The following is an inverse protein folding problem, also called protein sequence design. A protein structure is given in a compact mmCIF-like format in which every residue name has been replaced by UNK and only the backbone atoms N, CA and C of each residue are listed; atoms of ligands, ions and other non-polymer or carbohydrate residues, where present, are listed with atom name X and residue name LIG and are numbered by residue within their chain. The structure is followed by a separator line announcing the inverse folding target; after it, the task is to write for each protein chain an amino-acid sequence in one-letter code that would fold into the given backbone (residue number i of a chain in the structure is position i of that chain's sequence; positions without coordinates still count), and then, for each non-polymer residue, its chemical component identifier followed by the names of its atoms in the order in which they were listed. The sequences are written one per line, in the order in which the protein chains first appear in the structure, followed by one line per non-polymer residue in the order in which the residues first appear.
data_IF_313191456102
#
_entry.id   IF_313191456102
#
_cell.length_a   1.000
_cell.length_b   1.000
_cell.length_c   1.000
_cell.angle_alpha   90.00
_cell.angle_beta   90.00
_cell.angle_gamma   90.00
#
_symmetry.space_group_name_H-M   'P 1'
#
loop_
_entity.id
_entity.type
_entity.pdbx_description
1 polymer ?
#
# COMPACT_ATOMS: atom_id res chain seq x y z
N UNK A 1 -7.66 -34.14 9.14
CA UNK A 1 -7.43 -33.28 8.40
C UNK A 1 -6.60 -32.18 8.62
N UNK A 2 -4.81 -31.92 8.52
CA UNK A 2 -4.22 -31.09 8.84
C UNK A 2 -4.62 -29.59 9.79
N UNK A 3 -4.50 -29.11 10.79
CA UNK A 3 -5.31 -27.84 10.84
C UNK A 3 -4.41 -26.99 10.18
N UNK A 4 -4.87 -25.80 9.03
CA UNK A 4 -3.72 -24.92 8.49
C UNK A 4 -3.45 -23.84 9.96
N UNK A 5 -2.19 -23.53 9.84
CA UNK A 5 -1.96 -22.52 10.57
C UNK A 5 -2.23 -21.30 10.20
N UNK A 6 -2.54 -20.51 10.91
CA UNK A 6 -3.01 -18.67 10.84
C UNK A 6 -2.24 -18.52 11.80
N UNK A 7 -1.68 -16.74 11.06
CA UNK A 7 -0.63 -16.03 11.54
C UNK A 7 -1.98 -14.83 11.81
N UNK A 8 -2.26 -14.07 13.53
CA UNK A 8 -3.08 -13.60 13.49
C UNK A 8 -2.73 -12.20 14.59
N UNK A 9 -2.16 -11.30 13.91
CA UNK A 9 -1.24 -10.57 14.55
C UNK A 9 -2.39 -9.44 15.35
N UNK A 10 -2.18 -9.12 16.66
CA UNK A 10 -3.42 -8.44 17.66
C UNK A 10 -2.92 -7.26 17.95
N UNK A 11 -3.70 -6.15 17.81
CA UNK A 11 -3.27 -4.69 18.23
C UNK A 11 -3.03 -4.37 19.47
N UNK A 12 -1.66 -3.85 19.63
CA UNK A 12 -0.66 -3.97 20.68
C UNK A 12 -1.45 -2.61 21.50
N UNK A 13 -1.93 -2.00 21.13
CA UNK A 13 -2.82 -1.36 22.01
C UNK A 13 -4.63 -2.14 22.61
N UNK A 14 -4.91 -2.63 21.93
CA UNK A 14 -6.49 -2.98 22.93
C UNK A 14 -6.58 -4.24 22.52
N UNK A 15 -5.96 -5.36 22.00
CA UNK A 15 -5.24 -6.93 22.29
C UNK A 15 -6.64 -7.40 20.65
N UNK A 16 -7.22 -6.64 20.00
CA UNK A 16 -8.07 -6.64 19.04
C UNK A 16 -7.46 -7.33 17.84
N UNK A 17 -7.94 -8.46 17.22
CA UNK A 17 -7.32 -9.48 16.27
C UNK A 17 -8.11 -8.08 14.65
N UNK A 18 -7.21 -8.26 13.33
CA UNK A 18 -7.51 -7.45 12.48
C UNK A 18 -8.07 -8.57 12.16
N UNK A 19 -9.34 -7.71 11.27
CA UNK A 19 -10.21 -8.57 10.11
C UNK A 19 -9.62 -8.95 8.72
N UNK A 20 -9.82 -9.76 8.26
CA UNK A 20 -8.57 -9.99 6.65
C UNK A 20 -9.00 -8.47 5.67
N UNK A 21 -8.49 -8.59 4.76
CA UNK A 21 -8.72 -7.77 4.13
C UNK A 21 -9.82 -8.12 3.24
N UNK A 22 -10.52 -7.14 2.28
CA UNK A 22 -11.80 -7.51 1.82
C UNK A 22 -12.19 -6.14 0.52
N UNK A 23 -12.62 -7.25 -0.61
CA UNK A 23 -12.93 -6.21 -1.96
C UNK A 23 -14.08 -5.29 -1.20
N UNK A 24 -13.69 -4.12 -1.46
CA UNK A 24 -14.96 -3.38 -0.81
C UNK A 24 -16.12 -2.65 -2.08
N UNK A 25 -15.57 -2.71 -3.22
CA UNK A 25 -16.04 -1.99 -4.70
C UNK A 25 -15.24 -2.55 -5.98
N UNK A 26 -16.29 -2.76 -6.71
CA UNK A 26 -15.73 -3.42 -8.45
C UNK A 26 -14.87 -2.30 -9.12
N UNK A 27 -14.80 -0.66 -8.44
CA UNK A 27 -13.46 -0.05 -9.27
C UNK A 27 -12.51 -0.82 -9.22
N UNK A 28 -12.19 -1.83 -8.21
CA UNK A 28 -10.68 -2.43 -8.19
C UNK A 28 -10.48 -3.64 -8.91
N UNK A 29 -9.45 -3.83 -9.27
CA UNK A 29 -9.34 -5.05 -9.44
C UNK A 29 -7.97 -5.84 -8.33
N UNK A 30 -7.18 -5.10 -7.71
CA UNK A 30 -6.93 -6.01 -6.29
C UNK A 30 -6.97 -5.32 -5.09
N UNK A 31 -6.41 -5.99 -4.02
CA UNK A 31 -6.96 -5.91 -2.85
C UNK A 31 -5.79 -6.64 -1.84
N UNK A 32 -5.25 -5.75 -1.20
CA UNK A 32 -3.70 -5.99 -0.27
C UNK A 32 -3.92 -5.41 0.93
N UNK A 33 -2.97 -5.73 1.83
CA UNK A 33 -2.03 -5.05 3.02
C UNK A 33 -1.41 -3.64 2.23
N UNK A 34 -1.38 -2.82 3.07
CA UNK A 34 -0.93 -1.45 2.89
C UNK A 34 0.85 -1.50 4.02
N UNK A 35 1.68 -0.96 3.72
CA UNK A 35 2.79 -0.83 4.87
C UNK A 35 3.09 -1.74 6.44
N UNK A 36 2.47 -2.83 5.81
CA UNK A 36 2.75 -3.56 7.39
C UNK A 36 3.74 -4.73 7.03
N UNK A 37 4.25 -4.35 5.64
CA UNK A 37 5.52 -5.44 5.43
C UNK A 37 6.90 -5.54 5.10
N UNK A 38 7.99 -5.94 6.02
CA UNK A 38 8.88 -4.99 5.67
C UNK A 38 9.70 -6.53 5.33
N UNK A 39 10.57 -5.88 4.01
CA UNK A 39 11.89 -6.66 3.22
C UNK A 39 12.70 -7.35 3.84
N UNK A 40 13.54 -8.09 4.10
CA UNK A 40 14.90 -8.54 4.35
C UNK A 40 15.61 -9.55 3.36
N UNK A 41 16.96 -9.69 3.81
CA UNK A 41 17.72 -10.35 2.89
C UNK A 41 18.13 -11.78 3.83
N UNK A 42 17.57 -11.29 5.34
CA UNK A 42 17.56 -12.84 5.75
C UNK A 42 17.28 -13.83 5.54
N UNK A 43 18.06 -15.49 5.50
CA UNK A 43 17.37 -16.76 5.32
C UNK A 43 15.97 -17.08 6.00
N UNK A 44 17.35 -18.02 7.30
CA UNK A 44 16.70 -18.59 8.24
C UNK A 44 17.16 -18.31 9.71
N UNK A 45 17.54 -17.46 9.86
CA UNK A 45 18.25 -16.82 11.29
C UNK A 45 17.74 -15.59 11.01
N UNK A 46 17.09 -15.20 11.85
CA UNK A 46 16.15 -13.57 12.17
C UNK A 46 16.57 -13.04 13.16
N UNK A 47 16.54 -11.85 13.45
CA UNK A 47 16.59 -10.59 14.64
C UNK A 47 15.78 -11.13 15.37
N UNK A 48 15.95 -10.82 16.90
CA UNK A 48 14.66 -11.12 17.58
C UNK A 48 13.56 -9.97 16.76
N UNK A 49 12.05 -10.88 17.85
CA UNK A 49 11.47 -9.96 16.78
C UNK A 49 11.26 -8.46 18.05
N UNK A 50 11.70 -8.17 19.06
CA UNK A 50 11.68 -7.16 19.44
C UNK A 50 12.79 -6.15 18.95
N UNK A 51 13.79 -6.62 17.89
CA UNK A 51 14.50 -5.42 17.33
C UNK A 51 14.50 -4.77 16.37
N UNK A 52 14.70 -3.30 16.57
CA UNK A 52 14.31 -1.96 16.37
C UNK A 52 15.05 -1.96 14.55
N UNK A 53 16.60 -2.55 14.93
CA UNK A 53 17.53 -2.07 13.76
C UNK A 53 18.22 -3.55 13.20
N UNK A 54 17.35 -3.36 12.16
CA UNK A 54 17.81 -4.56 11.28
C UNK A 54 17.87 -4.02 9.56
N UNK A 55 18.68 -4.86 9.12
CA UNK A 55 18.58 -4.83 7.55
C UNK A 55 17.71 -5.04 6.88
N UNK A 56 17.09 -3.78 6.34
CA UNK A 56 16.17 -4.18 5.38
C UNK A 56 16.73 -4.22 4.10
N UNK A 57 15.96 -4.97 3.12
CA UNK A 57 16.31 -4.95 1.43
C UNK A 57 16.04 -4.21 0.62
N UNK A 58 16.70 -3.63 0.10
CA UNK A 58 16.12 -3.03 -0.91
C UNK A 58 16.40 -3.51 -2.12
N UNK A 59 16.71 -4.58 -2.33
CA UNK A 59 16.16 -5.69 -3.70
C UNK A 59 14.46 -5.91 -3.88
N UNK A 60 14.02 -5.34 -5.00
CA UNK A 60 12.45 -5.17 -5.21
C UNK A 60 11.98 -6.98 -5.13
N UNK A 61 10.91 -7.27 -5.19
CA UNK A 61 10.36 -8.88 -5.31
C UNK A 61 10.30 -9.58 -6.58
N UNK A 62 10.74 -10.17 -6.54
CA UNK A 62 11.26 -11.50 -7.50
C UNK A 62 10.11 -12.08 -8.06
N UNK A 63 8.68 -12.47 -9.00
CA UNK A 63 8.54 -13.98 -9.11
C UNK A 63 9.10 -15.01 -8.98
N UNK A 64 8.34 -15.78 -8.54
CA UNK A 64 9.04 -17.12 -8.00
C UNK A 64 10.00 -17.17 -7.08
N UNK A 65 10.58 -16.15 -6.45
CA UNK A 65 11.66 -15.90 -5.39
C UNK A 65 11.04 -16.35 -4.12
N UNK A 66 12.03 -17.04 -2.73
CA UNK A 66 11.64 -16.87 -1.45
C UNK A 66 12.25 -15.79 -1.06
N UNK A 67 11.43 -14.77 -0.17
CA UNK A 67 12.04 -13.67 0.91
C UNK A 67 11.46 -14.00 2.05
N UNK A 68 12.01 -13.25 2.88
CA UNK A 68 12.08 -13.35 4.50
C UNK A 68 11.41 -11.65 4.54
N UNK A 69 10.40 -11.65 5.11
CA UNK A 69 9.57 -10.32 5.54
C UNK A 69 9.60 -10.02 7.04
N UNK A 70 9.31 -8.69 7.70
CA UNK A 70 8.30 -8.60 9.12
C UNK A 70 7.05 -8.38 8.79
N UNK A 71 6.39 -9.20 9.05
CA UNK A 71 5.03 -8.33 9.37
C UNK A 71 4.86 -8.06 10.43
N UNK A 72 3.63 -6.94 10.52
CA UNK A 72 3.51 -6.26 11.97
C UNK A 72 1.63 -6.13 11.48
N UNK A 73 0.76 -5.85 12.86
CA UNK A 73 -0.03 -5.58 13.14
C UNK A 73 -0.63 -4.46 12.13
N UNK A 74 -1.56 -4.51 11.30
CA UNK A 74 -3.06 -5.40 11.15
C UNK A 74 -2.20 -6.37 10.11
N UNK A 75 -2.49 -7.79 10.57
CA UNK A 75 -2.29 -8.77 9.56
C UNK A 75 -3.37 -10.10 10.20
N UNK A 76 -3.94 -11.08 9.14
CA UNK A 76 -4.68 -12.01 9.41
C UNK A 76 -4.58 -12.95 8.44
N UNK A 77 -3.70 -13.84 8.38
CA UNK A 77 -3.46 -14.93 7.06
C UNK A 77 -3.57 -16.31 7.83
N UNK A 78 -3.97 -17.10 6.80
CA UNK A 78 -3.53 -18.78 6.62
C UNK A 78 -2.40 -18.91 6.30
N UNK A 79 -1.27 -19.49 6.67
CA UNK A 79 -0.19 -20.54 6.24
C UNK A 79 -0.66 -21.03 5.10
N UNK A 80 0.21 -20.98 3.44
CA UNK A 80 -0.20 -21.18 2.38
C UNK A 80 -1.18 -20.40 1.57
N UNK A 81 -1.91 -19.78 2.39
CA UNK A 81 -2.92 -18.74 1.59
C UNK A 81 -2.39 -17.46 0.88
N UNK A 82 -2.81 -16.94 -0.69
CA UNK A 82 -2.29 -16.17 -1.26
C UNK A 82 -3.15 -14.53 -0.82
N UNK A 83 -1.83 -13.71 -0.96
CA UNK A 83 -2.42 -12.24 -0.75
C UNK A 83 -1.25 -11.54 -1.27
N UNK A 84 -2.02 -9.78 -1.37
CA UNK A 84 -1.47 -9.26 -2.32
C UNK A 84 -1.56 -8.16 -1.23
N UNK A 85 0.07 -7.09 -1.49
CA UNK A 85 0.68 -6.22 -0.52
C UNK A 85 1.32 -5.58 -1.53
N UNK A 86 0.86 -4.26 -1.05
CA UNK A 86 1.99 -2.95 -1.47
C UNK A 86 3.59 -2.97 -1.33
N UNK A 87 4.36 -3.56 -2.43
CA UNK A 87 5.78 -3.31 -2.56
C UNK A 87 6.54 -1.71 -2.67
N UNK A 88 6.71 -1.28 -1.44
CA UNK A 88 7.69 0.30 -1.43
C UNK A 88 8.98 -0.15 -0.98
N UNK A 89 9.69 0.71 -2.05
CA UNK A 89 11.46 0.65 -1.76
C UNK A 89 11.13 1.23 -0.73
N UNK A 90 12.66 0.76 0.21
CA UNK A 90 13.45 0.97 1.27
C UNK A 90 12.57 2.31 1.92
N UNK A 91 13.34 3.62 0.93
CA UNK A 91 13.51 5.00 0.70
C UNK A 91 12.05 5.37 1.60
N UNK A 92 10.88 5.22 0.52
CA UNK A 92 9.48 5.44 0.35
C UNK A 92 8.96 4.21 1.54
N UNK A 93 8.93 3.60 2.00
CA UNK A 93 8.68 2.44 3.12
C UNK A 93 8.67 2.83 4.42
N UNK A 94 9.85 3.99 4.28
CA UNK A 94 10.36 4.88 5.63
C UNK A 94 9.98 6.56 5.63
N UNK A 95 9.66 6.77 4.46
CA UNK A 95 9.71 8.35 4.80
C UNK A 95 8.33 8.79 3.94
N UNK A 96 7.54 7.56 2.96
CA UNK A 96 7.13 7.97 1.99
C UNK A 96 7.44 8.38 0.29
N UNK A 97 6.42 8.60 -0.23
CA UNK A 97 6.87 8.48 -1.60
C UNK A 97 6.74 10.45 -1.88
N UNK A 98 6.10 10.95 -1.26
CA UNK A 98 6.07 12.49 -0.95
C UNK A 98 7.85 12.50 -0.83
N UNK A 99 8.93 12.08 0.33
CA UNK A 99 9.99 12.26 0.20
C UNK A 99 10.59 11.64 -0.55
N UNK A 100 10.68 10.99 -1.40
CA UNK A 100 10.93 9.63 -2.53
C UNK A 100 10.34 9.33 -3.36
N UNK A 101 9.69 10.03 -4.43
CA UNK A 101 8.57 10.38 -5.58
C UNK A 101 9.21 9.13 -6.48
N UNK A 102 10.42 9.35 -6.83
CA UNK A 102 11.51 8.69 -8.04
C UNK A 102 11.34 6.85 -7.56
N UNK A 103 10.51 6.69 -6.36
CA UNK A 103 10.33 5.12 -6.05
C UNK A 103 9.12 4.71 -6.81
N UNK A 104 7.49 5.80 -6.69
CA UNK A 104 7.29 5.26 -7.57
C UNK A 104 7.07 4.51 -8.81
N UNK A 105 8.36 4.59 -9.13
CA UNK A 105 7.91 3.69 -10.41
C UNK A 105 8.51 2.28 -10.05
N UNK A 106 9.59 2.05 -8.89
CA UNK A 106 9.94 0.11 -8.75
C UNK A 106 8.37 -0.14 -8.04
N UNK A 107 8.25 0.85 -7.03
CA UNK A 107 6.54 -0.05 -6.10
C UNK A 107 6.13 -0.48 -7.63
N UNK A 108 5.19 -2.18 -6.44
CA UNK A 108 4.27 -2.88 -7.07
C UNK A 108 3.35 -3.36 -5.88
N UNK A 109 2.56 -3.81 -6.51
CA UNK A 109 1.41 -4.96 -6.28
C UNK A 109 2.26 -6.45 -6.32
N UNK A 110 2.53 -6.90 -5.10
CA UNK A 110 3.14 -7.99 -4.96
C UNK A 110 1.87 -9.27 -4.24
N UNK A 111 1.83 -10.58 -5.24
CA UNK A 111 0.93 -11.65 -4.75
C UNK A 111 1.93 -12.54 -4.04
N UNK A 112 1.64 -13.18 -2.81
CA UNK A 112 2.48 -13.87 -2.14
C UNK A 112 1.94 -14.96 -1.13
N UNK A 113 2.59 -15.84 -0.76
CA UNK A 113 1.87 -16.64 0.26
C UNK A 113 2.82 -17.14 1.47
N UNK A 114 2.49 -17.15 2.40
CA UNK A 114 3.50 -17.75 3.37
C UNK A 114 3.84 -19.02 3.61
N UNK A 115 4.96 -19.75 3.08
CA UNK A 115 5.44 -20.80 3.38
C UNK A 115 5.80 -21.24 4.49
N UNK A 116 6.40 -20.33 5.83
CA UNK A 116 7.28 -20.44 6.92
C UNK A 116 6.83 -19.47 7.89
N UNK A 117 6.84 -19.86 8.83
CA UNK A 117 6.68 -18.93 10.25
C UNK A 117 7.98 -19.18 10.52
N UNK A 118 9.16 -17.80 10.95
CA UNK A 118 10.96 -18.26 11.08
C UNK A 118 10.38 -17.52 12.81
N UNK A 119 9.80 -16.48 13.27
CA UNK A 119 9.38 -16.50 14.48
C UNK A 119 7.83 -15.98 14.66
N UNK A 120 7.24 -15.68 15.59
CA UNK A 120 5.82 -15.01 15.88
C UNK A 120 5.70 -14.58 17.13
N UNK A 121 5.21 -13.08 17.41
CA UNK A 121 4.86 -12.42 18.61
C UNK A 121 3.82 -12.41 18.28
N UNK A 122 3.08 -11.33 19.52
CA UNK A 122 1.79 -10.65 19.21
C UNK A 122 1.40 -10.02 18.46
N UNK A 123 2.25 -9.00 17.87
CA UNK A 123 1.98 -8.10 17.11
C UNK A 123 3.01 -8.16 15.70
N UNK A 124 3.28 -9.17 15.53
CA UNK A 124 4.81 -8.57 15.00
C UNK A 124 4.82 -10.41 14.84
N UNK A 125 5.31 -10.91 13.27
CA UNK A 125 5.88 -12.29 13.00
C UNK A 125 7.08 -11.89 11.83
N UNK A 126 7.92 -12.97 11.84
CA UNK A 126 9.04 -13.13 10.73
C UNK A 126 8.58 -14.24 9.95
N UNK A 127 8.50 -14.29 8.22
CA UNK A 127 7.80 -15.36 7.73
C UNK A 127 8.68 -15.49 6.34
N UNK A 128 8.95 -16.43 6.23
CA UNK A 128 9.28 -16.77 4.55
C UNK A 128 7.92 -16.60 3.62
N UNK A 129 7.92 -16.49 2.65
CA UNK A 129 7.23 -15.87 1.41
C UNK A 129 7.47 -16.29 0.43
N UNK A 130 6.64 -16.89 -0.16
CA UNK A 130 6.68 -17.15 -1.80
C UNK A 130 6.54 -16.34 -2.53
N UNK A 131 6.59 -15.66 -3.86
CA UNK A 131 6.49 -14.36 -4.39
C UNK A 131 5.28 -15.51 -5.33
N UNK A 132 4.70 -15.03 -5.92
CA UNK A 132 3.80 -15.38 -7.02
C UNK A 132 3.36 -14.76 -7.95
N UNK A 133 3.25 -13.19 -7.81
CA UNK A 133 3.22 -12.58 -9.03
C UNK A 133 3.78 -10.87 -8.75
N UNK A 134 4.24 -9.99 -9.63
CA UNK A 134 4.37 -8.77 -9.20
C UNK A 134 4.04 -8.13 -10.74
N UNK A 135 3.19 -7.06 -10.36
CA UNK A 135 2.97 -6.05 -10.62
C UNK A 135 2.95 -4.27 -10.68
N UNK A 136 3.84 -4.00 -11.47
CA UNK A 136 4.83 -3.09 -11.43
C UNK A 136 3.63 -2.01 -11.90
N UNK A 137 3.45 -0.75 -10.66
CA UNK A 137 2.44 0.76 -10.60
C UNK A 137 2.44 1.24 -11.97
N UNK A 138 3.58 1.43 -12.59
CA UNK A 138 3.52 1.82 -13.65
C UNK A 138 3.07 1.19 -14.86
N UNK A 139 2.81 -0.15 -14.55
CA UNK A 139 1.64 -0.52 -15.79
C UNK A 139 0.00 -0.94 -15.36
N UNK A 140 -0.25 -0.72 -14.27
CA UNK A 140 -1.81 -0.57 -14.20
C UNK A 140 -2.53 0.13 -15.31
N UNK A 141 -2.21 1.19 -15.68
CA UNK A 141 -2.79 1.27 -17.13
C UNK A 141 -3.16 0.42 -18.54
N UNK A 142 -2.62 -0.11 -18.67
CA UNK A 142 -2.21 -1.28 -19.21
C UNK A 142 -2.48 -2.73 -19.08
N UNK A 143 -2.23 -2.71 -18.00
CA UNK A 143 -3.40 -4.00 -17.37
C UNK A 143 -4.55 -4.13 -17.37
N UNK A 144 -5.21 -3.30 -16.74
CA UNK A 144 -6.56 -2.94 -16.74
C UNK A 144 -7.08 -2.01 -17.02
N UNK A 145 -8.57 -2.74 -17.86
CA UNK A 145 -9.77 -1.51 -18.07
C UNK A 145 -9.94 -0.38 -17.39
N UNK A 146 -10.08 1.29 -18.02
CA UNK A 146 -10.59 2.17 -17.52
C UNK A 146 -12.04 1.58 -17.02
N UNK A 147 -12.03 2.52 -15.83
CA UNK A 147 -13.53 2.64 -15.39
C UNK A 147 -13.56 4.01 -14.53
N UNK A 148 -15.24 4.17 -14.84
CA UNK A 148 -15.61 5.61 -14.53
C UNK A 148 -15.55 5.63 -12.72
N UNK A 149 -15.00 6.78 -12.85
CA UNK A 149 -14.78 7.10 -11.14
C UNK A 149 -15.91 8.03 -10.16
N UNK A 150 -16.84 8.66 -11.49
CA UNK A 150 -17.65 9.64 -11.09
C UNK A 150 -18.51 9.18 -9.79
N UNK A 151 -18.46 8.31 -9.92
CA UNK A 151 -19.32 7.58 -8.45
C UNK A 151 -18.56 6.78 -7.92
N UNK A 152 -18.38 7.00 -6.47
CA UNK A 152 -17.53 6.30 -5.70
C UNK A 152 -16.20 6.60 -5.16
N UNK A 153 -15.20 6.05 -4.14
CA UNK A 153 -14.01 6.76 -3.14
C UNK A 153 -13.51 8.14 -3.35
N UNK A 154 -13.85 8.92 -4.24
CA UNK A 154 -13.89 10.36 -3.57
C UNK A 154 -14.37 11.16 -2.79
N UNK A 155 -15.89 10.62 -2.12
CA UNK A 155 -16.33 10.84 -1.10
C UNK A 155 -15.14 10.56 0.41
N UNK A 156 -14.61 9.82 0.55
CA UNK A 156 -13.87 9.49 1.37
C UNK A 156 -12.68 10.67 1.82
N UNK A 157 -12.48 11.67 0.73
CA UNK A 157 -11.38 12.62 0.55
C UNK A 157 -12.01 13.66 1.05
N UNK A 158 -13.30 14.15 0.34
CA UNK A 158 -14.02 14.88 1.13
C UNK A 158 -14.62 15.25 2.92
N UNK A 159 -14.93 13.88 2.66
CA UNK A 159 -15.29 13.47 4.33
C UNK A 159 -14.00 13.49 5.54
N UNK A 160 -12.75 13.14 5.09
CA UNK A 160 -11.24 13.61 6.18
C UNK A 160 -11.05 14.62 5.89
N UNK A 161 -11.48 15.47 5.23
CA UNK A 161 -11.06 16.93 5.16
C UNK A 161 -10.92 17.54 3.40
N UNK A 162 -9.87 18.86 3.58
CA UNK A 162 -9.27 18.95 2.13
C UNK A 162 -8.23 18.02 1.98
N UNK A 163 -8.46 17.43 0.98
CA UNK A 163 -6.85 16.65 -0.20
C UNK A 163 -5.98 17.27 0.31
N UNK A 164 -4.90 17.13 0.04
CA UNK A 164 -3.50 17.71 -0.01
C UNK A 164 -2.74 17.19 -1.22
N UNK A 165 -1.59 17.74 -1.85
CA UNK A 165 -1.04 16.58 -2.91
C UNK A 165 -0.17 17.04 -2.95
N UNK A 166 0.87 16.00 -3.76
CA UNK A 166 2.49 15.98 -4.12
C UNK A 166 2.39 15.26 -5.30
N UNK A 167 2.83 16.43 -6.39
CA UNK A 167 3.18 16.14 -7.93
C UNK A 167 4.36 15.82 -7.91
N UNK A 168 4.80 14.76 -8.95
CA UNK A 168 6.17 14.65 -9.32
C UNK A 168 6.21 13.53 -10.71
N UNK A 169 6.59 14.66 -11.90
CA UNK A 169 6.31 14.30 -13.28
C UNK A 169 4.81 13.80 -13.77
N UNK A 170 4.84 12.74 -14.08
CA UNK A 170 3.13 12.59 -14.67
C UNK A 170 2.09 11.64 -13.18
N UNK A 171 2.67 11.52 -12.17
CA UNK A 171 2.46 11.51 -11.34
C UNK A 171 2.26 12.06 -9.90
N UNK A 172 0.78 11.86 -9.36
CA UNK A 172 -0.32 12.89 -8.11
C UNK A 172 -0.13 11.99 -7.20
N UNK A 173 0.53 12.14 -6.14
CA UNK A 173 -0.09 11.40 -4.67
C UNK A 173 -1.33 12.54 -3.94
N UNK A 174 -2.31 12.07 -3.46
CA UNK A 174 -3.37 13.01 -2.83
C UNK A 174 -3.70 12.08 -1.77
N UNK A 175 -3.94 12.53 -0.82
CA UNK A 175 -3.99 12.56 0.54
C UNK A 175 -4.96 13.32 1.57
N UNK A 176 -5.82 12.56 2.45
CA UNK A 176 -6.95 13.13 3.19
C UNK A 176 -7.07 12.26 4.36
N UNK A 177 -6.38 13.04 5.93
CA UNK A 177 -6.50 12.31 7.55
C UNK A 177 -7.42 12.78 7.77
N UNK A 178 -7.58 12.29 8.80
CA UNK A 178 -8.55 13.02 10.28
C UNK A 178 -7.42 12.75 11.54
N UNK A 179 -6.54 13.30 11.70
CA UNK A 179 -5.55 13.58 13.10
C UNK A 179 -4.58 12.44 13.07
N UNK A 180 -4.52 11.92 12.08
CA UNK A 180 -3.36 11.05 12.09
C UNK A 180 -3.52 9.40 11.78
N UNK A 181 -4.91 9.55 12.69
CA UNK A 181 -5.33 7.81 12.89
C UNK A 181 -6.27 7.67 11.69
N UNK A 182 -6.54 8.16 11.04
CA UNK A 182 -7.12 7.64 10.17
C UNK A 182 -7.33 8.28 8.85
N UNK A 183 -7.71 7.87 8.10
CA UNK A 183 -7.56 8.59 6.42
C UNK A 183 -7.56 7.77 4.92
N UNK A 184 -7.05 8.61 4.01
CA UNK A 184 -7.26 7.90 2.77
C UNK A 184 -6.11 8.54 1.68
N UNK A 185 -5.57 7.78 1.47
CA UNK A 185 -4.15 8.40 0.56
C UNK A 185 -5.11 7.79 -1.30
N UNK A 186 -4.16 8.41 -2.01
CA UNK A 186 -4.53 8.10 -3.88
C UNK A 186 -3.64 8.22 -4.57
N UNK A 187 -3.09 7.17 -5.47
CA UNK A 187 -1.86 7.34 -6.55
C UNK A 187 -2.53 7.35 -7.89
N UNK A 188 -2.45 8.81 -8.34
CA UNK A 188 -2.64 9.38 -9.35
C UNK A 188 -1.73 9.42 -11.02
N UNK A 189 -1.72 8.81 -11.47
CA UNK A 189 -0.83 9.01 -12.82
C UNK A 189 -2.24 9.98 -13.99
N UNK A 190 -1.07 10.91 -14.22
CA UNK A 190 -1.62 11.74 -15.31
C UNK A 190 -0.94 11.20 -16.91
N UNK A 191 -2.63 11.10 -17.66
CA UNK A 191 -2.09 10.20 -19.25
C UNK A 191 -2.99 11.36 -19.96
N UNK A 192 -2.66 11.74 -20.97
CA UNK A 192 -2.76 12.69 -22.06
C UNK A 192 -3.49 13.82 -21.21
N UNK A 193 -3.40 14.25 -20.27
CA UNK A 193 -4.35 15.27 -19.58
C UNK A 193 -5.46 14.40 -18.76
N UNK A 194 -5.66 13.41 -18.70
CA UNK A 194 -6.54 13.15 -18.19
C UNK A 194 -6.13 12.13 -16.72
N UNK A 195 -6.66 12.21 -15.40
CA UNK A 195 -6.37 11.75 -14.30
C UNK A 195 -6.95 10.41 -13.95
N UNK A 196 -6.07 8.87 -13.59
CA UNK A 196 -6.34 7.93 -13.52
C UNK A 196 -5.83 7.39 -12.40
N UNK A 197 -6.66 7.24 -11.22
CA UNK A 197 -6.80 6.46 -10.10
C UNK A 197 -6.09 5.10 -10.06
N UNK A 198 -5.05 4.79 -9.86
CA UNK A 198 -3.88 3.74 -10.13
C UNK A 198 -4.03 2.99 -8.89
N UNK A 199 -3.93 3.23 -7.44
CA UNK A 199 -3.69 3.28 -6.18
C UNK A 199 -4.27 3.97 -5.27
N UNK A 200 -5.39 3.43 -4.25
CA UNK A 200 -6.21 3.82 -3.60
C UNK A 200 -5.57 2.95 -1.93
N UNK A 201 -5.97 3.86 -0.88
CA UNK A 201 -5.21 3.08 0.30
C UNK A 201 -6.11 3.86 1.35
N UNK A 202 -6.47 2.76 2.26
CA UNK A 202 -7.18 3.28 3.48
C UNK A 202 -6.60 2.90 4.79
N UNK A 203 -6.58 3.60 5.70
CA UNK A 203 -5.99 3.22 6.64
C UNK A 203 -6.77 3.53 8.06
N UNK A 204 -6.95 2.95 9.27
CA UNK A 204 -7.23 2.96 10.36
C UNK A 204 -6.55 2.36 11.50
N UNK A 205 -6.79 2.35 13.00
CA UNK A 205 -6.12 1.74 14.26
C UNK A 205 -5.81 0.20 13.98
N UNK A 206 -6.70 -0.46 13.25
CA UNK A 206 -6.86 -2.03 12.87
C UNK A 206 -7.10 -2.32 11.22
N UNK A 207 -6.80 -1.09 10.35
CA UNK A 207 -6.40 -1.40 8.80
C UNK A 207 -5.52 -0.30 8.28
N UNK A 208 -4.76 -1.60 7.16
CA UNK A 208 -3.70 -0.62 6.68
C UNK A 208 -4.19 -1.42 5.22
N UNK A 209 -4.96 -0.75 4.55
CA UNK A 209 -5.69 -1.47 3.18
C UNK A 209 -5.06 -0.48 2.35
N UNK A 210 -4.93 -1.64 0.65
CA UNK A 210 -4.43 -1.10 -0.94
C UNK A 210 -5.58 -1.90 -1.24
N UNK A 211 -5.69 -1.16 -2.42
CA UNK A 211 -6.35 -1.16 -3.60
C UNK A 211 -5.65 -0.87 -5.19
N UNK A 212 -5.78 -1.44 -5.76
CA UNK A 212 -5.20 -1.43 -6.76
C UNK A 212 -6.37 -1.70 -8.43
N UNK A 213 -6.09 -0.60 -8.94
CA UNK A 213 -7.30 -0.65 -10.26
C UNK A 213 -6.70 0.44 -11.48
N UNK A 214 -7.39 0.93 -11.99
CA UNK A 214 -7.33 1.50 -12.99
C UNK A 214 -8.71 2.64 -13.97
N UNK A 215 -8.99 3.52 -12.62
CA UNK A 215 -9.89 4.50 -12.84
C UNK A 215 -9.85 6.04 -12.82
N UNK A 216 -10.37 6.25 -14.27
CA UNK A 216 -10.69 7.49 -14.68
C UNK A 216 -11.57 8.53 -13.31
N UNK A 217 -10.65 9.40 -13.15
CA UNK A 217 -11.28 10.52 -12.27
C UNK A 217 -12.00 11.18 -13.33
N UNK A 218 -13.33 12.15 -12.40
CA UNK A 218 -13.87 13.20 -13.29
C UNK A 218 -13.01 14.21 -12.88
N UNK A 219 -12.46 15.34 -14.56
CA UNK A 219 -11.31 16.12 -14.23
C UNK A 219 -11.20 17.42 -13.57
N UNK A 220 -12.92 17.56 -13.84
CA UNK A 220 -12.68 19.27 -12.85
C UNK A 220 -12.95 19.28 -11.49
N UNK A 221 -13.62 18.05 -10.91
CA UNK A 221 -13.54 17.53 -9.43
C UNK A 221 -12.16 17.80 -9.12
N UNK A 222 -10.94 17.11 -10.05
CA UNK A 222 -9.50 16.82 -9.33
C UNK A 222 -8.58 18.16 -9.30
N UNK A 223 -9.32 19.26 -11.08
CA UNK A 223 -8.30 20.02 -10.96
C UNK A 223 -8.90 21.13 -9.71
N UNK A 224 -10.39 21.49 -9.33
CA UNK A 224 -11.12 22.04 -8.36
C UNK A 224 -9.97 21.72 -7.03
N UNK A 225 -9.90 20.74 -7.12
CA UNK A 225 -9.25 20.07 -5.49
C UNK A 225 -7.88 20.34 -5.61
N UNK A 226 -7.20 20.21 -6.54
CA UNK A 226 -5.46 20.77 -6.73
C UNK A 226 -5.03 22.46 -6.85
N UNK A 227 -6.87 22.91 -7.84
CA UNK A 227 -6.65 25.03 -7.27
C UNK A 227 -6.71 25.38 -5.35
N UNK A 228 -7.87 24.78 -4.91
CA UNK A 228 -7.96 24.66 -3.67
C UNK A 228 -6.61 24.51 -2.77
N UNK A 229 -5.99 23.49 -2.94
CA UNK A 229 -5.03 22.89 -2.45
C UNK A 229 -3.44 23.94 -2.71
N UNK A 230 -3.42 24.06 -4.16
CA UNK A 230 -2.42 25.48 -4.29
C UNK A 230 -2.59 26.98 -3.37
N UNK A 231 -3.81 27.26 -3.13
CA UNK A 231 -4.58 28.63 -2.24
C UNK A 231 -4.59 28.69 -0.92
N UNK A 232 -4.53 27.22 -0.71
CA UNK A 232 -4.31 26.92 1.15
C UNK A 232 -2.99 26.24 1.37
N UNK A 233 -2.11 26.66 0.63
CA UNK A 233 -0.78 25.53 0.81
C UNK A 233 -0.68 24.35 0.97
N UNK A 234 -1.25 23.37 0.78
CA UNK A 234 -1.26 22.04 0.73
C UNK A 234 -1.25 21.48 -0.44
N UNK A 235 -0.20 22.37 -1.30
CA UNK A 235 0.18 21.26 -2.97
C UNK A 235 1.37 21.76 -3.36
N UNK A 236 2.43 20.79 -2.94
CA UNK A 236 3.94 20.47 -3.34
C UNK A 236 4.20 19.83 -4.79
N UNK A 237 5.06 20.23 -5.14
CA UNK A 237 5.91 19.85 -6.31
C UNK A 237 7.44 19.34 -6.38
N UNK A 238 8.04 18.29 -6.75
CA UNK A 238 9.43 18.69 -7.03
C UNK A 238 9.45 18.34 -8.60
N UNK A 239 10.07 19.12 -8.90
CA UNK A 239 11.04 19.04 -10.00
C UNK A 239 11.86 18.28 -10.64
N UNK A 240 12.29 17.24 -11.32
CA UNK A 240 13.05 16.37 -11.99
C UNK A 240 14.33 17.24 -11.60
N UNK A 241 15.10 16.45 -10.93
CA UNK A 241 16.36 17.19 -10.72
C UNK A 241 16.83 16.86 -11.97
#
# INVERSE_FOLDING_TARGET
MADKQVIALTCPTCGHVSERVKMESELFDLVGFDEIMEWSEYEEEVPALEEDHWMRSDEAPVKGALRTVKIKHPFHMTVGERFWILYTPVMSSLNGWDSHPEEIEKSAFVQCAIERVLAEGKSQAWVSVSIHEVLPLGMFSDLFAARDGSRGYLDAFDMFGKPSFYAYQEWLWMHAGAQGDLGVWGLVKIIDGEYYLLVYGDWDHHTNNVYGGNILLPRLKIEAWIQQAREGNRYESADSV
#
